data_IF_692778883148
#
_entry.id   IF_692778883148
#
_cell.length_a   1.000
_cell.length_b   1.000
_cell.length_c   1.000
_cell.angle_alpha   90.00
_cell.angle_beta   90.00
_cell.angle_gamma   90.00
#
_symmetry.space_group_name_H-M   'P 1'
#
loop_
_entity.id
_entity.type
_entity.pdbx_description
1 polymer ?
#
# COMPACT_ATOMS: atom_id res chain seq x y z
N UNK A 1 10.89 9.59 31.74
CA UNK A 1 9.57 9.44 31.02
C UNK A 1 9.99 8.28 30.67
N UNK A 2 8.59 7.33 31.19
CA UNK A 2 8.21 5.94 30.63
C UNK A 2 8.24 5.35 29.45
N UNK A 3 9.28 4.47 29.27
CA UNK A 3 9.57 3.71 27.57
C UNK A 3 7.88 3.43 27.37
N UNK A 4 7.50 3.77 26.88
CA UNK A 4 6.23 3.31 26.23
C UNK A 4 6.74 1.88 24.98
N UNK A 5 7.23 0.80 25.92
CA UNK A 5 7.45 -0.42 24.74
C UNK A 5 5.83 -0.55 24.05
N UNK A 6 6.07 0.34 22.92
CA UNK A 6 5.44 -0.20 21.66
C UNK A 6 5.57 -1.57 21.32
N UNK A 7 4.97 -2.35 20.56
CA UNK A 7 5.33 -3.84 19.74
C UNK A 7 6.05 -2.80 18.63
N UNK A 8 6.93 -3.71 17.99
CA UNK A 8 6.63 -3.49 16.45
C UNK A 8 5.51 -2.78 15.45
N UNK A 9 5.83 -1.53 15.03
CA UNK A 9 4.72 -1.55 13.92
C UNK A 9 4.73 -2.56 12.81
N UNK A 10 6.03 -2.96 12.16
CA UNK A 10 5.50 -3.75 11.50
C UNK A 10 5.53 -5.38 11.80
N UNK A 11 4.40 -5.79 11.66
CA UNK A 11 3.80 -7.27 11.94
C UNK A 11 4.19 -8.44 10.98
N UNK A 12 4.84 -8.48 9.75
CA UNK A 12 4.83 -8.88 8.84
C UNK A 12 6.15 -8.61 8.11
N UNK A 13 7.13 -9.37 7.67
CA UNK A 13 8.34 -9.23 6.68
C UNK A 13 9.00 -9.98 6.32
N UNK A 14 9.31 -10.06 4.61
CA UNK A 14 9.67 -10.78 3.92
C UNK A 14 10.77 -10.33 3.36
N UNK A 15 11.81 -11.35 3.15
CA UNK A 15 13.63 -10.71 2.95
C UNK A 15 13.47 -11.74 1.65
N UNK A 16 14.15 -11.17 0.75
CA UNK A 16 14.41 -11.70 -0.67
C UNK A 16 15.65 -12.17 -0.22
N UNK A 17 15.53 -13.33 -1.19
CA UNK A 17 16.66 -14.69 -1.29
C UNK A 17 18.15 -13.86 -1.49
N UNK A 18 18.32 -12.94 -1.98
CA UNK A 18 19.25 -12.15 -2.28
C UNK A 18 19.81 -11.36 -0.59
N UNK A 19 19.38 -11.57 0.12
CA UNK A 19 19.45 -11.19 1.70
C UNK A 19 18.77 -9.39 1.58
N UNK A 20 18.87 -8.83 1.05
CA UNK A 20 18.48 -7.22 0.51
C UNK A 20 18.14 -6.63 -0.70
N UNK A 21 16.98 -5.49 -0.63
CA UNK A 21 16.20 -4.96 -1.53
C UNK A 21 15.62 -3.98 -1.67
N UNK A 22 15.03 -3.07 -2.65
CA UNK A 22 14.98 -2.19 -2.08
C UNK A 22 12.95 -2.48 -1.11
N UNK A 23 12.75 -1.44 -0.22
CA UNK A 23 11.65 -1.31 0.96
C UNK A 23 10.70 -0.84 0.03
N UNK A 24 9.56 -1.80 0.76
CA UNK A 24 8.04 -1.78 0.17
C UNK A 24 7.39 -2.01 1.58
N UNK A 25 6.62 -1.41 1.60
CA UNK A 25 5.49 -0.94 2.59
C UNK A 25 4.08 -1.36 2.15
N UNK A 26 3.33 -2.27 2.52
CA UNK A 26 1.84 -2.84 1.70
C UNK A 26 0.91 -3.03 3.15
N UNK A 27 0.05 -1.65 2.96
CA UNK A 27 -0.85 -1.46 3.65
C UNK A 27 -2.30 -2.59 3.35
N UNK A 28 -2.65 -3.01 4.21
CA UNK A 28 -3.91 -4.02 4.27
C UNK A 28 -5.51 -3.38 4.01
N UNK A 29 -6.04 -3.51 2.96
CA UNK A 29 -7.73 -3.43 3.19
C UNK A 29 -8.39 -3.52 4.35
N UNK A 30 -9.81 -3.29 4.51
CA UNK A 30 -10.64 -2.92 5.82
C UNK A 30 -10.74 -4.50 6.02
N UNK A 31 -9.93 -5.81 5.82
CA UNK A 31 -10.21 -7.29 6.32
C UNK A 31 -9.40 -7.56 7.24
N UNK A 32 -8.16 -6.61 7.16
CA UNK A 32 -6.70 -6.91 8.14
C UNK A 32 -5.83 -7.71 7.71
N UNK A 33 -4.78 -7.94 8.06
CA UNK A 33 -3.19 -8.72 7.74
C UNK A 33 -4.07 -9.93 7.82
N UNK A 34 -4.30 -10.51 6.94
CA UNK A 34 -4.94 -11.55 6.45
C UNK A 34 -3.72 -12.77 5.30
N UNK A 35 -3.82 -14.07 5.24
CA UNK A 35 -3.01 -14.37 4.49
C UNK A 35 -2.36 -13.45 3.08
N UNK A 36 -3.64 -13.08 2.72
CA UNK A 36 -3.43 -12.79 1.00
C UNK A 36 -2.25 -11.67 0.97
N UNK A 37 -2.63 -10.63 2.06
CA UNK A 37 -1.41 -9.85 2.71
C UNK A 37 -0.10 -9.92 3.08
N UNK A 38 -0.17 -10.80 3.61
CA UNK A 38 1.18 -11.84 4.13
C UNK A 38 1.99 -12.41 2.76
N UNK A 39 0.88 -13.11 1.75
CA UNK A 39 1.50 -13.80 0.74
C UNK A 39 1.97 -12.94 0.01
N UNK A 40 1.37 -10.98 -0.20
CA UNK A 40 1.95 -10.59 -1.42
C UNK A 40 3.13 -10.17 -0.95
N UNK A 41 3.63 -9.89 0.30
CA UNK A 41 4.85 -9.57 0.82
C UNK A 41 5.68 -10.59 0.18
N UNK A 42 5.65 -12.17 0.62
CA UNK A 42 6.52 -12.89 0.15
C UNK A 42 6.53 -12.84 -1.20
N UNK A 43 5.55 -12.72 -2.22
CA UNK A 43 5.53 -12.46 -3.58
C UNK A 43 6.72 -10.96 -3.91
N UNK A 44 6.49 -10.24 -3.28
CA UNK A 44 7.49 -8.70 -3.42
C UNK A 44 8.66 -9.80 -3.30
N UNK A 45 8.97 -10.30 -2.13
CA UNK A 45 10.37 -10.65 -1.79
C UNK A 45 10.78 -11.54 -3.03
N UNK A 46 9.86 -12.20 -3.52
CA UNK A 46 10.26 -13.20 -4.76
C UNK A 46 10.96 -12.06 -6.02
N UNK A 47 10.29 -11.25 -6.43
CA UNK A 47 10.53 -10.42 -7.05
C UNK A 47 11.81 -9.13 -6.64
N UNK A 48 12.34 -9.53 -5.30
CA UNK A 48 13.89 -8.82 -5.16
C UNK A 48 13.31 -7.69 -4.19
N UNK A 49 12.51 -7.53 -3.71
CA UNK A 49 11.75 -6.48 -2.71
C UNK A 49 11.59 -7.01 -1.43
N UNK A 50 12.53 -5.82 -0.13
CA UNK A 50 12.00 -6.20 1.21
C UNK A 50 10.92 -5.69 1.50
N UNK A 51 9.79 -6.86 1.63
CA UNK A 51 8.19 -6.12 1.90
C UNK A 51 8.01 -6.16 3.38
N UNK A 52 6.89 -5.31 3.75
CA UNK A 52 6.34 -4.99 5.45
C UNK A 52 5.42 -4.67 5.05
N UNK A 53 4.10 -5.42 5.75
CA UNK A 53 2.74 -5.16 6.49
C UNK A 53 2.74 -5.05 8.01
N UNK A 54 2.28 -3.65 8.51
CA UNK A 54 1.88 -3.44 9.65
C UNK A 54 0.38 -3.82 9.71
N UNK A 55 0.38 -4.12 10.90
CA UNK A 55 -1.13 -4.83 11.30
C UNK A 55 -1.82 -3.72 12.05
N UNK A 56 -3.40 -3.37 11.12
CA UNK A 56 -3.81 -2.35 11.78
C UNK A 56 -4.80 -2.40 12.79
N UNK A 57 -5.47 -3.71 12.86
CA UNK A 57 -5.88 -4.43 13.92
C UNK A 57 -5.90 -5.03 14.75
N UNK A 58 -4.73 -5.33 15.01
CA UNK A 58 -4.08 -5.97 16.24
C UNK A 58 -4.45 -7.61 16.26
N UNK A 59 -4.00 -7.83 15.47
CA UNK A 59 -4.19 -9.41 14.94
C UNK A 59 -5.62 -10.14 14.43
N UNK A 60 -6.55 -9.06 14.44
CA UNK A 60 -7.82 -9.15 13.79
C UNK A 60 -8.09 -9.39 12.51
N UNK A 61 -8.69 -10.47 11.49
CA UNK A 61 -8.97 -10.53 10.51
C UNK A 61 -10.56 -10.38 10.12
N UNK A 62 -11.35 -9.92 9.15
CA UNK A 62 -12.78 -9.98 9.04
C UNK A 62 -13.08 -11.03 7.85
N UNK A 63 -14.04 -11.44 7.61
CA UNK A 63 -14.22 -12.75 6.90
C UNK A 63 -15.37 -11.83 5.86
N UNK A 64 -16.74 -11.16 6.70
CA UNK A 64 -17.19 -10.65 6.50
C UNK A 64 -17.69 -8.79 6.25
N UNK A 65 -17.96 -8.11 5.32
CA UNK A 65 -18.47 -6.65 5.57
C UNK A 65 -18.10 -6.28 6.95
N UNK A 66 -19.46 -6.81 7.40
CA UNK A 66 -19.82 -6.59 9.07
C UNK A 66 -19.28 -6.60 9.51
N UNK A 67 -18.21 -7.45 9.73
CA UNK A 67 -16.66 -8.19 10.78
C UNK A 67 -15.89 -6.77 10.52
N UNK A 68 -15.65 -6.45 9.12
CA UNK A 68 -14.90 -5.52 8.48
C UNK A 68 -14.94 -4.26 8.91
N UNK A 69 -16.13 -3.59 8.88
CA UNK A 69 -16.55 -2.30 9.24
C UNK A 69 -16.62 -2.31 10.73
N UNK A 70 -16.94 -3.10 11.25
CA UNK A 70 -16.72 -3.15 13.27
C UNK A 70 -15.38 -3.40 13.54
N UNK A 71 -14.37 -3.66 13.03
CA UNK A 71 -13.09 -3.89 13.40
C UNK A 71 -12.70 -2.44 12.52
N UNK A 72 -12.49 -2.08 11.72
CA UNK A 72 -12.51 -0.35 11.43
C UNK A 72 -12.94 0.31 12.53
N UNK A 73 -13.92 0.59 13.71
CA UNK A 73 -14.56 1.17 14.15
C UNK A 73 -14.19 1.00 15.04
N UNK A 74 -13.35 -0.01 15.42
CA UNK A 74 -12.53 -0.58 17.30
C UNK A 74 -11.80 0.49 17.32
N UNK A 75 -11.67 1.33 18.58
CA UNK A 75 -10.40 1.47 19.13
C UNK A 75 -9.21 0.85 18.92
N UNK A 76 -8.15 1.62 18.95
CA UNK A 76 -6.97 1.26 18.61
C UNK A 76 -5.62 1.27 19.77
N UNK A 77 -4.85 0.51 20.02
CA UNK A 77 -3.69 1.32 21.12
C UNK A 77 -3.05 2.61 20.36
N UNK A 78 -2.59 2.67 19.18
CA UNK A 78 -2.06 3.19 18.36
C UNK A 78 -3.20 3.94 17.31
N UNK A 79 -3.02 5.23 17.04
CA UNK A 79 -3.96 5.91 15.84
C UNK A 79 -3.46 5.12 14.81
N UNK A 80 -3.72 5.09 13.44
CA UNK A 80 -3.52 4.39 12.33
C UNK A 80 -2.45 4.83 11.79
N UNK A 81 -2.80 6.62 11.61
CA UNK A 81 -1.43 7.12 11.37
C UNK A 81 -0.20 7.30 11.75
N UNK A 82 -0.35 6.95 13.31
CA UNK A 82 1.34 6.26 14.13
C UNK A 82 1.73 5.41 13.83
N UNK A 83 0.89 4.30 13.45
CA UNK A 83 1.39 3.21 13.31
C UNK A 83 2.42 3.48 11.86
N UNK A 84 1.41 3.92 10.68
CA UNK A 84 1.94 3.84 9.84
C UNK A 84 3.46 4.64 9.85
N UNK A 85 3.26 5.73 10.02
CA UNK A 85 4.65 6.16 10.28
C UNK A 85 5.86 5.43 10.85
N UNK A 86 5.33 4.65 11.88
CA UNK A 86 6.25 4.16 12.61
C UNK A 86 6.93 2.77 11.85
N UNK A 87 6.35 2.19 10.98
CA UNK A 87 6.20 1.28 9.96
C UNK A 87 6.93 1.95 8.80
N UNK A 88 7.00 3.25 8.29
CA UNK A 88 7.69 3.24 7.43
C UNK A 88 9.61 3.92 8.09
N UNK A 89 9.51 4.11 9.10
CA UNK A 89 10.99 4.42 9.80
C UNK A 89 11.50 3.00 10.29
N UNK A 90 10.40 1.79 10.60
CA UNK A 90 11.14 0.59 10.87
C UNK A 90 11.86 -0.09 9.85
N UNK A 91 10.95 0.23 8.65
CA UNK A 91 11.27 -0.87 7.40
C UNK A 91 12.37 0.16 6.69
N UNK A 92 12.98 1.51 7.55
CA UNK A 92 13.94 2.13 6.36
C UNK A 92 15.03 1.50 7.00
N UNK A 93 15.07 1.35 8.57
CA UNK A 93 16.09 1.24 9.37
C UNK A 93 16.58 -0.40 9.19
N UNK A 94 15.36 -1.10 8.71
CA UNK A 94 16.04 -2.66 8.50
C UNK A 94 17.56 -2.86 7.64
N UNK A 95 18.20 -3.30 7.99
CA UNK A 95 19.74 -3.82 6.91
C UNK A 95 19.22 -4.29 6.45
N UNK A 96 18.30 -4.84 5.91
CA UNK A 96 18.22 -5.49 4.48
C UNK A 96 17.37 -4.61 3.31
N UNK A 97 17.27 -3.33 3.65
CA UNK A 97 16.60 -2.33 3.20
C UNK A 97 17.45 -1.78 2.76
N UNK A 98 17.76 -1.37 1.21
CA UNK A 98 19.35 -0.27 0.47
C UNK A 98 18.16 0.15 -0.64
N UNK A 99 19.14 1.76 -1.04
CA UNK A 99 18.45 2.84 -1.69
C UNK A 99 17.65 3.75 -0.57
N UNK A 100 17.97 4.77 -1.10
CA UNK A 100 17.38 5.83 -0.44
C UNK A 100 15.66 6.29 -0.14
N UNK A 101 14.88 5.74 -1.06
CA UNK A 101 13.78 5.36 -0.87
C UNK A 101 12.70 4.34 -0.96
N UNK A 102 12.01 4.03 -0.28
CA UNK A 102 10.54 2.91 -0.04
C UNK A 102 9.14 3.38 -1.25
N UNK A 103 9.28 2.37 -1.24
CA UNK A 103 7.67 2.10 -1.60
C UNK A 103 6.35 1.82 -0.91
N UNK A 104 5.11 2.06 -1.26
CA UNK A 104 3.88 1.61 -0.21
C UNK A 104 3.29 1.76 -1.16
N UNK A 105 2.34 0.27 -1.15
CA UNK A 105 1.16 -0.16 -1.88
C UNK A 105 0.16 -0.36 -1.00
N UNK A 106 -0.81 0.34 -1.10
CA UNK A 106 -2.28 -0.09 -0.57
C UNK A 106 -3.57 -0.55 -1.41
N UNK A 107 -4.46 -1.26 -0.53
CA UNK A 107 -5.68 -1.89 -0.96
C UNK A 107 -6.64 -0.94 -0.71
N UNK A 108 -7.50 -0.89 -1.48
CA UNK A 108 -8.84 -0.11 -0.68
C UNK A 108 -8.79 0.86 0.57
N UNK A 109 -9.47 0.66 1.55
CA UNK A 109 -8.95 1.22 2.89
C UNK A 109 -7.16 2.00 2.53
N UNK A 110 -6.35 0.47 2.60
CA UNK A 110 -4.55 0.42 2.74
C UNK A 110 -4.37 1.39 1.70
N UNK A 111 -5.27 1.65 0.57
CA UNK A 111 -4.99 2.07 -0.88
C UNK A 111 -4.96 3.95 -0.59
N UNK A 112 -6.14 4.23 0.41
CA UNK A 112 -6.36 5.61 0.70
C UNK A 112 -5.16 6.06 2.21
N UNK A 113 -4.78 5.08 2.55
CA UNK A 113 -4.03 5.61 3.46
C UNK A 113 -2.06 5.49 2.76
N UNK A 114 -2.12 4.78 2.21
CA UNK A 114 -1.20 4.49 1.26
C UNK A 114 -0.84 6.31 0.22
N UNK A 115 -2.16 6.43 -0.10
CA UNK A 115 -1.86 7.90 -0.52
C UNK A 115 -1.46 8.77 0.80
N UNK A 116 -2.86 8.98 1.80
CA UNK A 116 -2.09 9.89 3.26
C UNK A 116 -0.55 9.81 3.45
N UNK A 117 0.08 8.79 3.82
CA UNK A 117 1.05 8.79 3.28
C UNK A 117 1.99 9.24 2.38
N UNK A 118 1.65 9.51 0.59
CA UNK A 118 2.53 10.59 -0.01
C UNK A 118 2.28 11.92 0.00
N UNK A 119 1.11 12.65 1.42
CA UNK A 119 1.07 13.61 1.68
C UNK A 119 1.59 13.64 2.66
N UNK A 120 2.51 12.95 3.37
CA UNK A 120 3.29 13.70 4.73
C UNK A 120 4.66 14.40 4.23
N UNK A 121 5.02 15.31 4.82
CA UNK A 121 6.32 15.68 4.43
C UNK A 121 7.63 14.84 5.08
N UNK A 122 8.45 14.82 4.72
CA UNK A 122 10.19 14.22 4.59
C UNK A 122 9.83 12.78 5.00
N UNK A 123 8.87 12.23 4.04
CA UNK A 123 8.92 10.35 4.15
C UNK A 123 9.26 10.38 2.89
N UNK A 124 10.90 9.37 3.31
CA UNK A 124 11.40 8.67 2.04
C UNK A 124 10.91 7.95 0.95
N UNK A 125 9.63 8.35 0.58
CA UNK A 125 8.77 7.96 -0.43
C UNK A 125 9.10 7.31 -1.87
N UNK A 126 9.43 6.68 -2.93
CA UNK A 126 9.80 7.05 -4.08
C UNK A 126 8.82 6.12 -5.04
N UNK A 127 7.97 5.98 -4.08
CA UNK A 127 6.90 5.22 -5.07
C UNK A 127 5.32 4.96 -3.93
N UNK A 128 4.12 5.53 -5.25
CA UNK A 128 2.92 5.21 -4.01
C UNK A 128 2.09 3.93 -5.24
N UNK A 129 1.51 3.04 -4.86
CA UNK A 129 1.11 2.16 -5.74
C UNK A 129 -0.73 2.29 -5.03
N UNK A 130 -2.15 2.19 -5.79
CA UNK A 130 -2.75 2.16 -4.83
C UNK A 130 -3.77 1.07 -5.44
N UNK A 131 -4.52 0.30 -4.94
CA UNK A 131 -5.79 -0.89 -5.90
C UNK A 131 -6.85 -0.17 -5.19
N UNK A 132 -7.62 -0.01 -5.97
CA UNK A 132 -9.09 0.68 -5.98
C UNK A 132 -9.47 1.76 -4.54
N UNK A 133 -8.57 2.32 -4.27
CA UNK A 133 -8.50 3.37 -3.36
C UNK A 133 -8.02 4.81 -3.94
N UNK A 134 -8.61 5.81 -2.94
CA UNK A 134 -8.73 7.56 -3.36
C UNK A 134 -8.57 8.03 -2.49
N UNK A 135 -7.63 8.94 -2.33
CA UNK A 135 -7.94 10.20 -1.76
C UNK A 135 -7.55 11.35 -2.10
N UNK A 136 -8.13 12.24 -2.59
CA UNK A 136 -7.65 13.89 -2.52
C UNK A 136 -7.18 14.65 -1.40
N UNK A 137 -6.05 15.25 -2.06
CA UNK A 137 -5.05 15.99 -0.71
C UNK A 137 -4.07 16.75 -1.45
N UNK A 138 -2.98 17.31 -0.66
CA UNK A 138 -2.15 18.30 -0.98
C UNK A 138 -1.02 17.46 -1.12
N UNK A 139 -0.63 17.08 -2.62
CA UNK A 139 0.85 16.33 -2.44
C UNK A 139 1.99 17.26 -2.85
N UNK A 140 2.37 18.29 -2.35
CA UNK A 140 3.26 19.40 -2.74
C UNK A 140 4.53 18.74 -1.86
N UNK A 141 4.27 17.63 -0.43
CA UNK A 141 5.51 17.64 -0.09
C UNK A 141 5.86 15.97 -0.80
N UNK A 142 5.09 15.41 -1.48
CA UNK A 142 5.67 14.12 -2.24
C UNK A 142 6.92 14.00 -3.39
N UNK A 143 7.56 13.53 -3.11
CA UNK A 143 8.26 13.67 -4.58
C UNK A 143 8.01 11.86 -5.35
N UNK A 144 7.12 10.90 -4.83
CA UNK A 144 6.68 9.85 -5.48
C UNK A 144 5.28 9.82 -6.74
N UNK A 145 5.92 9.47 -7.50
CA UNK A 145 4.77 9.19 -8.76
C UNK A 145 3.56 8.34 -8.68
N UNK A 146 2.41 8.43 -8.23
CA UNK A 146 1.41 7.49 -8.53
C UNK A 146 1.20 6.58 -9.57
N UNK A 147 1.35 5.55 -9.05
CA UNK A 147 0.60 3.98 -9.66
C UNK A 147 -0.98 4.13 -9.25
N UNK A 148 -1.88 3.49 -10.07
CA UNK A 148 -3.50 3.36 -9.96
C UNK A 148 -4.04 2.34 -10.20
N UNK A 149 -4.78 1.45 -9.84
CA UNK A 149 -5.07 0.26 -10.23
C UNK A 149 -6.89 0.44 -10.21
N UNK A 150 -7.68 0.62 -10.57
CA UNK A 150 -8.91 0.84 -10.56
C UNK A 150 -9.96 -0.14 -11.32
N UNK A 151 -11.04 -0.68 -10.76
CA UNK A 151 -12.19 -1.29 -11.11
C UNK A 151 -12.76 -0.74 -12.29
N UNK A 152 -13.51 -1.10 -13.09
CA UNK A 152 -14.32 -0.53 -14.12
C UNK A 152 -15.91 0.04 -13.34
N UNK A 153 -16.07 -0.87 -12.24
CA UNK A 153 -17.69 -0.72 -11.46
C UNK A 153 -16.89 -0.47 -10.24
N UNK A 154 -17.49 -0.01 -9.22
CA UNK A 154 -16.61 0.69 -7.99
C UNK A 154 -17.97 1.80 -7.55
N UNK A 155 -18.74 0.44 -6.41
CA UNK A 155 -19.59 1.42 -5.12
C UNK A 155 -18.66 1.92 -4.47
N UNK A 156 -17.34 1.75 -4.21
CA UNK A 156 -16.69 2.22 -2.93
C UNK A 156 -15.93 3.45 -3.60
N UNK A 157 -15.22 3.37 -5.00
CA UNK A 157 -14.54 4.45 -5.48
C UNK A 157 -15.22 5.00 -6.65
N UNK A 158 -15.63 6.12 -6.34
CA UNK A 158 -16.47 6.85 -7.52
C UNK A 158 -15.39 7.47 -8.84
N UNK A 159 -15.99 7.76 -10.20
CA UNK A 159 -14.93 8.30 -11.19
C UNK A 159 -14.51 9.72 -10.51
N UNK A 160 -15.81 10.40 -10.25
CA UNK A 160 -15.67 11.86 -9.00
C UNK A 160 -14.05 11.76 -8.22
N UNK A 161 -13.78 10.95 -7.61
CA UNK A 161 -12.97 10.85 -6.46
C UNK A 161 -11.64 10.23 -7.28
N UNK A 162 -11.74 9.73 -8.71
CA UNK A 162 -10.87 9.69 -9.15
C UNK A 162 -10.32 10.36 -9.54
N UNK A 163 -11.01 11.80 -10.86
CA UNK A 163 -10.87 12.82 -11.34
C UNK A 163 -10.49 13.80 -9.68
N UNK A 164 -10.67 13.73 -8.76
CA UNK A 164 -10.31 14.70 -7.52
C UNK A 164 -9.05 14.16 -7.26
N UNK A 165 -8.65 12.85 -7.60
CA UNK A 165 -7.40 12.42 -7.00
C UNK A 165 -6.29 12.92 -7.76
N UNK A 166 -6.69 12.43 -9.39
CA UNK A 166 -5.56 12.89 -10.32
C UNK A 166 -5.50 13.95 -10.23
N UNK A 167 -6.28 15.46 -10.43
CA UNK A 167 -5.90 16.53 -10.76
C UNK A 167 -5.08 16.63 -8.89
N UNK A 168 -4.93 16.83 -7.88
CA UNK A 168 -4.08 16.96 -7.03
C UNK A 168 -3.07 16.36 -7.32
N UNK A 169 -2.76 15.31 -7.60
CA UNK A 169 -1.01 14.65 -8.17
C UNK A 169 -0.93 15.81 -9.25
N UNK A 170 -1.84 16.06 -10.23
CA UNK A 170 -1.15 16.92 -11.25
C UNK A 170 -0.91 18.47 -11.01
N UNK A 171 -1.84 18.65 -9.68
CA UNK A 171 -1.52 20.30 -8.96
C UNK A 171 -0.28 20.03 -8.25
N UNK A 172 0.44 19.27 -7.78
CA UNK A 172 1.59 18.87 -7.43
C UNK A 172 3.01 18.53 -8.10
N UNK A 173 2.65 18.50 -9.62
CA UNK A 173 3.27 18.20 -10.33
C UNK A 173 3.58 16.33 -10.06
N UNK A 174 3.08 15.63 -9.72
CA UNK A 174 3.29 14.58 -9.12
C UNK A 174 2.76 13.61 -10.84
N UNK A 175 3.45 12.41 -11.03
CA UNK A 175 2.81 11.66 -12.05
C UNK A 175 1.69 10.62 -11.93
N UNK A 176 0.59 10.43 -12.31
CA UNK A 176 -0.73 9.84 -12.14
C UNK A 176 -1.24 8.97 -13.11
N UNK A 177 -0.31 8.05 -13.12
CA UNK A 177 -0.25 6.71 -13.88
C UNK A 177 -1.91 5.77 -13.56
N UNK A 178 -2.50 5.90 -13.71
CA UNK A 178 -3.88 5.30 -13.62
C UNK A 178 -4.66 4.20 -14.31
N UNK A 179 -4.82 2.84 -14.57
CA UNK A 179 -5.00 2.12 -15.36
C UNK A 179 -6.36 1.51 -14.66
N UNK A 180 -7.66 1.28 -15.53
CA UNK A 180 -9.04 1.00 -15.21
C UNK A 180 -8.79 -0.39 -16.03
N UNK A 181 -9.29 -1.57 -15.41
CA UNK A 181 -9.74 -2.95 -15.06
C UNK A 181 -11.06 -3.36 -15.75
N UNK A 182 -11.28 -3.46 -17.53
CA UNK A 182 -12.85 -3.85 -17.68
C UNK A 182 -13.18 -5.05 -17.08
N UNK A 183 -14.68 -5.22 -17.45
CA UNK A 183 -15.10 -6.24 -16.48
C UNK A 183 -15.13 -6.27 -14.75
N UNK A 184 -13.92 -5.47 -14.31
CA UNK A 184 -13.71 -5.75 -12.53
C UNK A 184 -14.87 -5.23 -11.74
N UNK A 185 -14.62 -5.72 -10.73
CA UNK A 185 -15.49 -5.20 -9.60
C UNK A 185 -14.44 -4.51 -8.28
N UNK A 186 -14.91 -3.75 -7.40
CA UNK A 186 -14.28 -3.70 -6.16
C UNK A 186 -13.28 -4.92 -5.50
N UNK A 187 -11.98 -4.60 -5.26
CA UNK A 187 -11.53 -6.11 -4.97
C UNK A 187 -10.61 -7.11 -6.04
N UNK A 188 -11.24 -7.28 -7.03
CA UNK A 188 -10.68 -7.68 -8.48
C UNK A 188 -9.24 -8.50 -7.92
N UNK A 189 -8.31 -7.76 -7.46
CA UNK A 189 -6.81 -8.26 -7.08
C UNK A 189 -6.90 -9.33 -6.21
N UNK A 190 -7.85 -9.29 -5.14
CA UNK A 190 -7.80 -9.86 -3.78
C UNK A 190 -8.57 -11.56 -4.10
N UNK A 191 -7.18 -12.59 -4.29
CA UNK A 191 -7.64 -14.36 -4.34
C UNK A 191 -8.30 -14.55 -3.08
N UNK A 192 -8.43 -14.18 -1.95
CA UNK A 192 -9.52 -14.36 -1.17
C UNK A 192 -10.56 -13.76 -1.29
N UNK A 193 -11.09 -12.85 -2.35
CA UNK A 193 -12.60 -12.58 -2.89
C UNK A 193 -12.69 -13.08 -3.90
N UNK A 194 -13.00 -14.34 -3.61
CA UNK A 194 -13.52 -15.26 -5.31
C UNK A 194 -14.86 -15.10 -5.82
N UNK A 195 -15.39 -14.21 -4.83
CA UNK A 195 -17.02 -13.36 -6.06
C UNK A 195 -16.40 -12.24 -6.67
N UNK A 196 -15.25 -11.78 -6.56
CA UNK A 196 -14.97 -10.81 -7.52
C UNK A 196 -13.64 -10.72 -7.98
N UNK A 197 -12.96 -11.84 -7.50
CA UNK A 197 -11.31 -11.86 -7.92
C UNK A 197 -11.28 -11.96 -9.43
N UNK A 198 -10.10 -11.38 -10.31
CA UNK A 198 -10.27 -11.47 -11.36
C UNK A 198 -8.68 -11.56 -11.66
N UNK A 199 -8.37 -12.93 -12.27
CA UNK A 199 -7.18 -13.41 -12.11
C UNK A 199 -6.27 -12.54 -13.53
N UNK A 200 -6.83 -12.15 -14.50
CA UNK A 200 -6.33 -11.62 -15.75
C UNK A 200 -6.06 -10.28 -15.14
N UNK A 201 -7.14 -9.80 -14.97
CA UNK A 201 -7.08 -7.71 -14.52
C UNK A 201 -5.80 -8.55 -12.91
N UNK A 202 -6.00 -9.14 -12.00
CA UNK A 202 -5.03 -9.31 -11.26
C UNK A 202 -3.46 -9.06 -11.07
N UNK A 203 -3.21 -10.34 -12.46
CA UNK A 203 -1.71 -10.37 -12.78
C UNK A 203 -1.41 -9.10 -13.84
N UNK A 204 -2.26 -8.67 -14.40
CA UNK A 204 -1.67 -7.56 -15.23
C UNK A 204 -1.60 -6.67 -14.11
N UNK A 205 -2.60 -5.79 -13.43
CA UNK A 205 -2.00 -4.55 -11.98
C UNK A 205 -0.76 -4.85 -11.50
N UNK A 206 -0.75 -6.30 -11.14
CA UNK A 206 0.47 -7.32 -10.90
C UNK A 206 1.15 -6.78 -11.21
N UNK A 207 1.74 -7.06 -12.22
CA UNK A 207 3.01 -7.11 -13.55
C UNK A 207 3.22 -5.83 -13.39
N UNK A 208 2.15 -4.46 -13.69
CA UNK A 208 2.40 -3.30 -13.66
C UNK A 208 2.95 -2.72 -12.55
N UNK A 209 2.94 -2.92 -11.27
CA UNK A 209 3.39 -2.53 -10.13
C UNK A 209 4.66 -2.86 -10.14
N UNK A 210 5.34 -3.94 -10.16
CA UNK A 210 6.73 -4.80 -10.43
C UNK A 210 7.53 -3.83 -10.99
N UNK A 211 6.99 -3.50 -12.16
CA UNK A 211 7.55 -3.29 -13.12
C UNK A 211 8.19 -1.15 -12.60
N UNK A 212 6.77 -0.69 -12.42
CA UNK A 212 6.87 0.61 -11.78
C UNK A 212 7.41 0.51 -10.42
N UNK A 213 7.46 0.02 -9.20
CA UNK A 213 8.52 -0.20 -8.16
C UNK A 213 9.95 -0.43 -8.61
N UNK A 214 10.09 -1.28 -9.63
CA UNK A 214 11.49 -1.64 -9.86
C UNK A 214 12.35 -0.54 -10.45
N UNK A 215 11.25 0.60 -11.29
CA UNK A 215 11.92 1.85 -11.86
C UNK A 215 11.91 2.91 -10.80
N UNK A 216 11.40 2.73 -9.99
CA UNK A 216 11.30 3.61 -9.32
C UNK A 216 11.88 3.88 -8.07
N UNK A 217 12.39 2.70 -7.60
CA UNK A 217 13.12 2.19 -6.15
C UNK A 217 14.27 1.67 -6.92
N UNK A 218 14.78 1.73 -7.94
CA UNK A 218 16.25 1.48 -8.34
C UNK A 218 17.35 1.89 -7.10
N UNK A 219 18.57 1.75 -6.94
CA UNK A 219 19.40 2.26 -6.49
C UNK A 219 20.41 3.18 -7.05
N UNK A 220 20.36 4.05 -7.09
CA UNK A 220 21.22 5.24 -8.27
C UNK A 220 22.86 4.40 -8.24
N UNK A 221 22.66 4.03 -9.90
CA UNK A 221 24.31 3.78 -10.63
C UNK A 221 25.31 4.55 -10.28
N UNK A 222 25.99 4.08 -9.68
CA UNK A 222 27.22 4.13 -9.15
C UNK A 222 28.35 4.57 -10.49
#
# INVERSE_FOLDING_TARGET
MPKTNLSPAITYLAIPPSGQGPGVLVVHAWWGLNDFFRGLCDRLAGEGFVAAAPDLYEGRVATTPEEAKRLRGLPKREPTNQTLLRAIVELRANPAVVGPNIGVIGFSMGGHWALWLAQQPGLPLGATVTYYGARAGDYGNSQAPCLGHFAETDEWVSPASLKKLRKSLEAAGRVADFHTYPGTGHWFAETDRTDVYDSQAAELAWSRTVAFLRRQLRPPEL
#
